data_IF_424773817953
#
_entry.id   IF_424773817953
#
_cell.length_a   1.000
_cell.length_b   1.000
_cell.length_c   1.000
_cell.angle_alpha   90.00
_cell.angle_beta   90.00
_cell.angle_gamma   90.00
#
_symmetry.space_group_name_H-M   'P 1'
#
loop_
_entity.id
_entity.type
_entity.pdbx_description
1 polymer ?
#
# COMPACT_ATOMS: atom_id res chain seq x y z
N UNK A 1 -6.27 -4.72 10.53
CA UNK A 1 -7.27 -4.40 9.98
C UNK A 1 -7.72 -2.94 10.18
N UNK A 2 -8.30 -2.01 9.70
CA UNK A 2 -8.67 -0.88 9.74
C UNK A 2 -9.70 -0.37 10.81
N UNK A 3 -10.71 -1.76 10.77
CA UNK A 3 -11.43 -1.71 11.69
C UNK A 3 -11.68 -1.89 13.16
N UNK A 4 -9.99 -3.10 13.24
CA UNK A 4 -9.45 -3.60 14.67
C UNK A 4 -8.88 -2.41 14.86
N UNK A 5 -7.99 -1.32 14.39
CA UNK A 5 -7.54 0.40 14.66
C UNK A 5 -8.67 1.02 14.86
N UNK A 6 -9.40 0.86 14.88
CA UNK A 6 -10.58 2.21 15.18
C UNK A 6 -10.44 3.18 14.30
N UNK A 7 -9.82 3.28 13.05
CA UNK A 7 -9.77 3.94 11.96
C UNK A 7 -10.69 3.99 10.53
N UNK A 8 -11.58 3.01 10.56
CA UNK A 8 -12.47 2.59 9.41
C UNK A 8 -13.43 3.64 9.16
N UNK A 9 -13.88 4.74 9.67
CA UNK A 9 -14.46 5.93 9.57
C UNK A 9 -13.37 7.08 8.90
N UNK A 10 -11.82 6.50 8.62
CA UNK A 10 -11.57 7.26 7.57
C UNK A 10 -11.24 7.02 5.94
N UNK A 11 -11.83 5.48 6.47
CA UNK A 11 -11.74 4.88 4.62
C UNK A 11 -13.05 4.44 4.20
N UNK A 12 -13.54 5.04 3.27
CA UNK A 12 -15.05 4.89 2.75
C UNK A 12 -14.85 3.10 2.28
N UNK A 13 -15.71 1.95 2.45
CA UNK A 13 -15.54 0.92 2.50
C UNK A 13 -15.29 0.54 0.65
N UNK A 14 -16.14 1.19 0.10
CA UNK A 14 -15.89 1.14 -1.54
C UNK A 14 -14.77 1.30 -1.81
N UNK A 15 -13.45 1.92 -1.01
CA UNK A 15 -11.84 2.34 -1.57
C UNK A 15 -10.95 1.88 -0.48
N UNK A 16 -11.50 0.33 -0.28
CA UNK A 16 -10.72 -0.41 0.48
C UNK A 16 -10.52 -1.55 -0.75
N UNK A 17 -9.32 -1.75 -0.84
CA UNK A 17 -8.88 -2.82 -1.88
C UNK A 17 -8.03 -3.48 -0.81
N UNK A 18 -8.00 -4.92 -1.90
CA UNK A 18 -6.95 -5.81 -1.01
C UNK A 18 -6.75 -6.72 -2.19
N UNK A 19 -5.15 -7.10 -2.59
CA UNK A 19 -4.47 -8.15 -3.60
C UNK A 19 -5.42 -9.08 -3.49
N UNK A 20 -5.57 -9.76 -2.35
CA UNK A 20 -6.04 -11.37 -1.80
C UNK A 20 -7.60 -11.14 -2.51
N UNK A 21 -8.63 -10.71 -2.37
CA UNK A 21 -9.92 -10.18 -2.63
C UNK A 21 -10.03 -9.13 -3.42
N UNK A 22 -9.65 -8.61 -3.93
CA UNK A 22 -10.33 -7.17 -4.97
C UNK A 22 -9.88 -8.11 -6.22
N UNK A 23 -8.78 -8.76 -6.35
CA UNK A 23 -8.35 -8.92 -8.00
C UNK A 23 -8.80 -10.57 -7.94
N UNK A 24 -9.19 -10.59 -9.51
CA UNK A 24 -8.95 -12.06 -10.15
C UNK A 24 -8.24 -12.28 -11.27
N UNK A 25 -7.54 -13.38 -10.76
CA UNK A 25 -6.71 -14.10 -10.20
C UNK A 25 -6.41 -13.45 -8.80
N UNK A 26 -6.01 -14.03 -7.52
CA UNK A 26 -5.65 -13.29 -6.66
C UNK A 26 -4.05 -12.85 -6.50
N UNK A 27 -3.33 -11.73 -6.52
CA UNK A 27 -2.01 -11.00 -6.60
C UNK A 27 -1.55 -11.30 -5.16
N UNK A 28 -0.01 -10.84 -5.08
CA UNK A 28 0.44 -10.29 -3.97
C UNK A 28 1.50 -9.45 -4.30
N UNK A 29 1.61 -8.41 -3.41
CA UNK A 29 3.01 -7.83 -3.75
C UNK A 29 4.18 -8.79 -3.83
N UNK A 30 5.42 -8.63 -4.60
CA UNK A 30 5.77 -7.01 -5.20
C UNK A 30 4.91 -6.54 -5.98
N UNK A 31 4.07 -7.65 -6.62
CA UNK A 31 2.89 -7.11 -7.90
C UNK A 31 2.86 -6.10 -7.65
N UNK A 32 2.51 -4.66 -8.58
CA UNK A 32 1.80 -3.58 -8.69
C UNK A 32 0.49 -3.97 -9.25
N UNK A 33 -0.28 -5.09 -9.48
CA UNK A 33 -1.51 -4.65 -9.89
C UNK A 33 -2.30 -4.26 -8.94
N UNK A 34 -2.38 -4.37 -7.47
CA UNK A 34 -3.50 -3.86 -6.87
C UNK A 34 -3.55 -2.08 -6.80
N UNK A 35 -2.15 -1.66 -6.74
CA UNK A 35 -1.83 -0.28 -6.77
C UNK A 35 -2.35 0.41 -8.54
N UNK A 36 -2.39 -1.04 -9.43
CA UNK A 36 -3.33 -0.36 -11.21
C UNK A 36 -4.76 -0.11 -10.88
N UNK A 37 -4.92 -1.39 -9.95
CA UNK A 37 -6.61 -1.83 -9.23
C UNK A 37 -7.16 -0.59 -8.55
N UNK A 38 -6.87 -0.12 -8.01
CA UNK A 38 -7.37 1.26 -7.15
C UNK A 38 -7.06 2.39 -7.08
N UNK A 39 -5.73 2.88 -8.38
CA UNK A 39 -5.52 3.90 -9.08
C UNK A 39 -6.98 4.10 -10.06
N UNK A 40 -7.35 3.13 -10.55
CA UNK A 40 -8.74 3.22 -11.70
C UNK A 40 -9.40 2.79 -11.25
N UNK A 41 -9.95 2.24 -10.04
CA UNK A 41 -11.28 2.45 -9.49
C UNK A 41 -11.75 3.73 -8.63
N UNK A 42 -10.76 4.65 -8.46
CA UNK A 42 -10.62 6.18 -7.95
C UNK A 42 -10.50 6.96 -9.32
N UNK A 43 -10.33 6.69 -10.06
CA UNK A 43 -10.60 7.48 -11.74
C UNK A 43 -8.89 8.68 -11.42
N UNK A 44 -7.98 7.91 -10.47
CA UNK A 44 -6.81 8.48 -10.61
C UNK A 44 -5.75 8.18 -11.37
N UNK A 45 -4.77 9.08 -11.79
CA UNK A 45 -3.58 8.57 -12.29
C UNK A 45 -2.28 8.05 -11.38
N UNK A 46 -1.82 6.83 -11.88
CA UNK A 46 -0.49 7.23 -10.75
C UNK A 46 0.09 7.76 -9.90
N UNK A 47 0.33 9.05 -11.17
CA UNK A 47 1.27 10.24 -11.47
C UNK A 47 0.29 11.37 -9.83
N UNK A 48 -0.87 10.93 -9.71
CA UNK A 48 -1.34 12.07 -8.61
C UNK A 48 -1.94 11.24 -7.30
N UNK A 49 -0.65 9.97 -7.19
CA UNK A 49 -1.09 9.30 -5.67
C UNK A 49 0.48 9.00 -5.10
N UNK A 50 0.12 8.80 -3.85
CA UNK A 50 1.58 8.61 -3.51
C UNK A 50 1.24 7.41 -2.27
N UNK A 51 2.32 6.43 -2.29
CA UNK A 51 1.97 5.44 -1.15
C UNK A 51 3.01 5.41 -0.26
N UNK A 52 2.16 4.54 0.99
CA UNK A 52 2.99 4.78 2.14
C UNK A 52 3.37 3.64 2.25
N UNK A 53 4.37 2.78 2.50
CA UNK A 53 4.86 1.33 3.01
C UNK A 53 5.89 0.68 3.77
N UNK A 54 5.12 0.08 4.64
CA UNK A 54 6.70 -0.50 5.70
C UNK A 54 7.22 -1.67 5.13
N UNK A 55 7.02 -2.24 4.37
CA UNK A 55 7.73 -3.71 3.39
C UNK A 55 8.39 -3.19 2.63
N UNK A 56 9.61 -4.36 2.18
CA UNK A 56 10.56 -4.16 0.77
C UNK A 56 9.58 -4.82 -0.23
N UNK A 57 8.55 -5.76 -0.10
CA UNK A 57 7.79 -6.13 -1.30
C UNK A 57 7.06 -4.66 -1.37
N UNK A 58 6.03 -4.09 -0.71
CA UNK A 58 5.26 -3.10 -1.10
C UNK A 58 5.47 -1.78 -1.36
N UNK A 59 6.89 -1.34 -1.26
CA UNK A 59 7.77 -0.07 -1.90
C UNK A 59 8.22 -0.38 -3.10
N UNK A 60 8.60 -2.32 -3.31
CA UNK A 60 8.76 -3.05 -4.69
C UNK A 60 7.68 -2.86 -5.70
N UNK A 61 6.51 -2.82 -4.96
CA UNK A 61 5.37 -2.81 -5.71
C UNK A 61 4.83 -1.70 -6.10
N UNK A 62 5.18 -0.30 -5.20
CA UNK A 62 5.07 1.35 -5.73
C UNK A 62 5.82 1.28 -6.46
N UNK A 63 6.93 0.79 -6.56
CA UNK A 63 8.13 1.84 -7.55
C UNK A 63 7.61 0.89 -8.55
N UNK A 64 7.34 -0.27 -8.77
CA UNK A 64 6.62 -1.07 -10.37
C UNK A 64 5.37 -0.59 -10.99
N UNK A 65 4.74 0.23 -9.90
CA UNK A 65 3.39 0.76 -9.86
C UNK A 65 3.93 2.00 -10.78
N UNK A 66 4.97 2.92 -10.59
CA UNK A 66 4.97 4.10 -11.02
C UNK A 66 4.77 5.33 -9.92
N UNK A 67 4.47 4.71 -8.78
CA UNK A 67 3.65 6.20 -8.18
C UNK A 67 5.17 5.75 -6.62
N UNK A 68 4.82 7.58 -6.38
CA UNK A 68 5.98 7.52 -5.59
C UNK A 68 5.72 6.92 -4.38
N UNK A 69 6.80 6.77 -3.39
CA UNK A 69 6.68 5.69 -1.83
C UNK A 69 7.17 6.25 -0.86
N UNK A 70 6.42 7.00 0.22
CA UNK A 70 6.71 7.15 1.54
C UNK A 70 7.25 5.66 1.97
N UNK A 71 8.27 5.59 2.43
CA UNK A 71 8.96 4.12 3.39
C UNK A 71 8.73 4.69 4.91
N UNK A 72 8.24 3.69 5.32
CA UNK A 72 8.04 4.03 6.71
C UNK A 72 8.97 2.52 7.52
N UNK A 73 10.12 2.94 8.38
CA UNK A 73 11.20 2.03 8.78
C UNK A 73 10.71 1.36 10.39
N UNK A 74 9.38 2.06 10.60
CA UNK A 74 9.13 1.98 12.03
C UNK A 74 9.87 2.98 13.17
N UNK A 75 10.15 2.69 14.22
CA UNK A 75 10.39 3.48 15.65
C UNK A 75 11.58 3.59 15.46
N UNK A 76 12.65 4.57 15.41
CA UNK A 76 14.06 4.21 15.30
C UNK A 76 13.49 4.24 16.88
N UNK A 77 14.00 3.14 17.47
CA UNK A 77 14.44 2.83 18.84
C UNK A 77 15.62 3.33 18.84
N UNK A 78 16.22 3.68 19.65
CA UNK A 78 17.83 3.87 19.82
C UNK A 78 18.16 2.44 20.48
N UNK A 79 18.21 1.72 19.39
CA UNK A 79 19.35 0.59 19.34
C UNK A 79 20.84 0.38 19.45
N UNK A 80 20.90 0.23 20.49
CA UNK A 80 22.55 -0.84 21.38
C UNK A 80 22.42 -1.44 20.65
N UNK A 81 23.21 -1.92 19.39
CA UNK A 81 23.42 -3.01 18.36
C UNK A 81 23.11 -2.75 16.72
N UNK A 82 24.77 -2.95 16.28
CA UNK A 82 25.29 -2.79 15.01
C UNK A 82 24.34 -3.04 14.06
N UNK A 83 23.91 -2.86 12.78
CA UNK A 83 23.98 -3.97 11.55
C UNK A 83 24.27 -4.98 11.55
#
# INVERSE_FOLDING_TARGET
>A
SIEKAGIAHFFPPEHVYSAATSLNPPSSKPDPAIYHYAAKQLGVKESEAVTVEDSKSGATAAMRAGIPCIAYVGIYGMEEGKE
#
